data_IF_548258556481
#
_entry.id   IF_548258556481
#
_cell.length_a   1.000
_cell.length_b   1.000
_cell.length_c   1.000
_cell.angle_alpha   90.00
_cell.angle_beta   90.00
_cell.angle_gamma   90.00
#
_symmetry.space_group_name_H-M   'P 1'
#
loop_
_entity.id
_entity.type
_entity.pdbx_description
1 polymer ?
#
# COMPACT_ATOMS: atom_id res chain seq x y z
N UNK A 1 -18.81 5.58 9.58
CA UNK A 1 -20.54 6.45 10.01
C UNK A 1 -20.31 7.58 11.24
N UNK A 2 -19.83 6.66 12.41
CA UNK A 2 -19.81 7.71 13.90
C UNK A 2 -19.01 8.78 13.63
N UNK A 3 -17.77 8.51 12.89
CA UNK A 3 -16.79 9.91 12.91
C UNK A 3 -17.31 10.98 11.44
N UNK A 4 -17.87 10.41 10.65
CA UNK A 4 -18.65 10.92 9.37
C UNK A 4 -17.59 11.20 8.44
N UNK A 5 -17.40 12.34 7.56
CA UNK A 5 -16.88 12.33 6.48
C UNK A 5 -15.62 13.12 7.22
N UNK A 6 -14.26 12.69 6.62
CA UNK A 6 -12.79 13.34 6.82
C UNK A 6 -12.83 14.62 6.13
N UNK A 7 -12.04 15.54 7.19
CA UNK A 7 -11.16 17.12 5.83
C UNK A 7 -10.60 16.25 4.92
N UNK A 8 -9.52 15.46 5.24
CA UNK A 8 -8.64 15.38 3.79
C UNK A 8 -8.50 14.07 3.44
N UNK A 9 -8.51 12.98 4.13
CA UNK A 9 -9.26 11.51 3.75
C UNK A 9 -9.30 10.50 4.55
N UNK A 10 -8.98 9.03 4.15
CA UNK A 10 -9.05 8.28 5.28
C UNK A 10 -7.54 7.62 5.07
N UNK A 11 -7.08 7.13 6.17
CA UNK A 11 -5.70 6.34 6.01
C UNK A 11 -6.29 5.17 6.66
N UNK A 12 -5.87 4.06 5.41
CA UNK A 12 -6.29 2.83 5.66
C UNK A 12 -5.25 1.55 5.58
N UNK A 13 -5.36 0.71 6.94
CA UNK A 13 -4.19 -0.40 7.35
C UNK A 13 -4.99 -1.63 8.06
N UNK A 14 -4.30 -2.71 7.70
CA UNK A 14 -4.66 -3.81 8.45
C UNK A 14 -4.18 -4.14 9.75
N UNK A 15 -3.83 -2.67 10.49
CA UNK A 15 -2.84 -3.06 11.52
C UNK A 15 -1.45 -3.29 11.48
N UNK A 16 -0.57 -3.83 12.73
CA UNK A 16 1.19 -3.81 12.59
C UNK A 16 1.03 -5.13 11.51
N UNK A 17 0.30 -5.88 11.44
CA UNK A 17 0.65 -7.64 10.55
C UNK A 17 0.25 -7.12 9.22
N UNK A 18 0.21 -7.85 8.27
CA UNK A 18 -0.84 -8.44 7.23
C UNK A 18 -1.60 -9.43 7.88
N UNK A 19 -3.18 -9.54 7.43
CA UNK A 19 -4.45 -10.01 7.96
C UNK A 19 -4.17 -11.08 7.30
N UNK A 20 -3.68 -11.96 6.27
CA UNK A 20 -4.05 -13.51 5.46
C UNK A 20 -3.07 -13.89 6.48
N UNK A 21 -1.65 -13.49 7.48
CA UNK A 21 -0.31 -14.00 7.84
C UNK A 21 -0.67 -14.25 9.39
N UNK A 22 -2.09 -13.42 10.17
CA UNK A 22 -2.43 -12.78 11.19
C UNK A 22 -3.12 -13.98 11.55
N UNK A 23 -4.27 -14.62 10.01
CA UNK A 23 -5.17 -15.42 10.18
C UNK A 23 -5.14 -16.81 10.12
N UNK A 24 -4.05 -16.96 9.04
CA UNK A 24 -3.37 -18.37 9.11
C UNK A 24 -1.84 -18.81 8.64
N UNK A 25 -2.33 -20.37 9.23
CA UNK A 25 -0.76 -20.76 9.58
C UNK A 25 -0.11 -21.10 7.73
N UNK A 26 1.04 -21.25 7.67
CA UNK A 26 1.95 -21.88 6.37
C UNK A 26 0.98 -23.10 6.02
N UNK A 27 0.81 -23.44 6.32
CA UNK A 27 -0.18 -25.08 6.16
C UNK A 27 -1.93 -24.42 5.89
N UNK A 28 -1.74 -23.23 5.38
CA UNK A 28 -3.59 -22.44 5.14
C UNK A 28 -4.55 -22.92 6.15
N UNK A 29 -4.06 -23.43 7.75
CA UNK A 29 -4.63 -23.70 8.13
C UNK A 29 -5.47 -22.37 9.14
N UNK A 30 -6.83 -21.87 9.42
CA UNK A 30 -6.93 -20.46 9.97
C UNK A 30 -6.63 -21.43 11.76
N UNK A 31 -6.42 -20.16 11.85
CA UNK A 31 -5.76 -19.84 13.44
C UNK A 31 -7.11 -20.34 14.39
N UNK A 32 -6.79 -20.01 15.38
CA UNK A 32 -8.10 -20.40 16.55
C UNK A 32 -7.78 -18.67 17.00
N UNK A 33 -7.22 -18.27 17.26
CA UNK A 33 -6.99 -16.87 17.91
C UNK A 33 -6.83 -15.54 16.75
N UNK A 34 -7.07 -14.60 17.26
CA UNK A 34 -6.70 -13.15 16.60
C UNK A 34 -6.42 -12.30 17.35
N UNK A 35 -4.83 -12.41 17.84
CA UNK A 35 -3.57 -11.70 18.77
C UNK A 35 -4.56 -9.83 18.71
N UNK A 36 -4.76 -9.73 17.92
CA UNK A 36 -4.95 -7.80 17.25
C UNK A 36 -6.72 -7.54 17.52
N UNK A 37 -7.85 -8.60 17.81
CA UNK A 37 -9.05 -8.32 18.44
C UNK A 37 -9.23 -8.43 19.76
N UNK A 38 -10.06 -7.64 20.20
CA UNK A 38 -10.74 -7.89 21.61
C UNK A 38 -11.19 -8.98 21.98
N UNK A 39 -10.47 -9.58 23.32
CA UNK A 39 -10.71 -11.52 24.08
C UNK A 39 -9.60 -11.94 22.94
N UNK A 40 -9.10 -11.49 21.99
CA UNK A 40 -8.41 -12.83 21.11
C UNK A 40 -9.67 -13.43 20.01
N UNK A 41 -10.81 -12.86 19.63
CA UNK A 41 -11.95 -13.60 19.33
C UNK A 41 -11.31 -13.60 17.79
N UNK A 42 -11.01 -14.50 16.80
CA UNK A 42 -11.24 -15.08 15.24
C UNK A 42 -12.24 -14.25 14.55
N UNK A 43 -11.76 -13.96 13.72
CA UNK A 43 -12.59 -13.91 12.75
C UNK A 43 -13.51 -12.47 12.56
N UNK A 44 -13.74 -11.26 13.73
CA UNK A 44 -13.78 -10.51 13.71
C UNK A 44 -13.19 -9.24 12.92
N UNK A 45 -11.99 -9.65 12.17
CA UNK A 45 -11.57 -8.80 10.96
C UNK A 45 -11.35 -9.92 9.93
N UNK A 46 -11.65 -8.73 8.76
CA UNK A 46 -12.02 -9.96 7.32
C UNK A 46 -10.42 -10.47 6.92
N UNK A 47 -10.30 -11.44 6.03
CA UNK A 47 -8.87 -11.29 5.34
C UNK A 47 -9.23 -10.51 4.40
N UNK A 48 -8.46 -10.47 3.80
CA UNK A 48 -7.61 -9.24 3.20
C UNK A 48 -8.14 -7.58 3.04
N UNK A 49 -7.54 -7.85 4.49
CA UNK A 49 -8.67 -6.38 5.34
C UNK A 49 -8.06 -5.13 4.89
N UNK A 50 -7.34 -4.77 4.03
CA UNK A 50 -7.20 -3.82 3.47
C UNK A 50 -7.71 -3.15 2.13
N UNK A 51 -8.13 -4.39 1.39
CA UNK A 51 -8.95 -4.25 0.37
C UNK A 51 -10.39 -4.48 0.71
N UNK A 52 -10.73 -4.65 1.78
CA UNK A 52 -12.45 -5.18 2.21
C UNK A 52 -12.07 -3.53 2.86
N UNK A 53 -11.49 -3.02 3.69
CA UNK A 53 -12.07 -1.22 4.09
C UNK A 53 -12.08 0.06 3.58
N UNK A 54 -10.80 -0.56 2.54
CA UNK A 54 -11.11 0.43 1.31
C UNK A 54 -12.07 0.55 0.74
N UNK A 55 -12.93 -0.77 0.17
CA UNK A 55 -13.96 -0.68 -0.65
C UNK A 55 -15.28 -0.35 -0.08
N UNK A 56 -15.12 -0.76 1.90
CA UNK A 56 -16.51 -0.11 2.11
C UNK A 56 -16.38 1.29 2.27
N UNK A 57 -15.35 1.92 2.59
CA UNK A 57 -15.05 3.27 2.13
C UNK A 57 -15.34 3.69 0.87
N UNK A 58 -14.97 3.31 0.12
CA UNK A 58 -15.26 3.82 -1.39
C UNK A 58 -17.14 3.50 -1.25
N UNK A 59 -17.25 2.68 -0.99
CA UNK A 59 -18.96 2.42 -1.30
C UNK A 59 -19.43 3.61 -0.46
N UNK A 60 -19.41 4.03 0.70
CA UNK A 60 -20.14 5.11 1.60
C UNK A 60 -19.30 6.83 1.05
N UNK A 61 -18.43 6.48 0.58
CA UNK A 61 -17.67 7.95 0.38
C UNK A 61 -16.79 8.03 -1.24
N UNK A 62 -17.79 8.29 -1.93
CA UNK A 62 -17.14 7.99 -3.54
C UNK A 62 -16.15 8.93 -4.17
N UNK A 63 -16.03 10.00 -3.34
CA UNK A 63 -14.96 11.32 -3.27
C UNK A 63 -14.07 11.58 -2.71
N UNK A 64 -13.91 10.80 -1.75
CA UNK A 64 -12.77 11.18 -0.64
C UNK A 64 -11.53 10.57 -0.79
N UNK A 65 -10.64 10.84 -0.89
CA UNK A 65 -9.17 10.03 -0.75
C UNK A 65 -8.76 9.06 0.15
N UNK A 66 -8.29 8.05 -0.25
CA UNK A 66 -8.37 6.40 0.09
C UNK A 66 -6.71 6.35 0.22
N UNK A 67 -5.97 6.86 1.14
CA UNK A 67 -4.71 6.36 1.63
C UNK A 67 -4.41 4.90 2.25
N UNK A 68 -4.00 3.69 1.27
CA UNK A 68 -3.78 2.68 1.94
C UNK A 68 -2.23 2.78 2.58
N UNK A 69 -1.71 1.98 3.76
CA UNK A 69 -0.29 1.86 4.12
C UNK A 69 -0.17 0.70 5.01
N UNK A 70 0.46 0.31 5.69
CA UNK A 70 1.08 -0.16 6.15
C UNK A 70 1.45 -1.68 5.42
N UNK A 71 2.00 -3.06 6.28
CA UNK A 71 2.36 -3.87 5.90
C UNK A 71 1.69 -4.48 4.58
N UNK A 72 0.36 -4.74 5.16
CA UNK A 72 -0.31 -5.63 3.92
C UNK A 72 -0.34 -5.01 2.75
N UNK A 73 -0.53 -3.89 2.58
CA UNK A 73 -0.51 -2.76 1.51
C UNK A 73 1.12 -2.67 0.49
N UNK A 74 1.89 -2.52 1.60
CA UNK A 74 3.20 -2.41 1.04
C UNK A 74 3.48 -3.82 0.06
N UNK A 75 3.45 -4.92 0.86
CA UNK A 75 3.67 -6.53 0.26
C UNK A 75 3.13 -6.33 -0.78
N UNK A 76 1.81 -5.87 -0.67
CA UNK A 76 1.11 -6.42 -2.12
C UNK A 76 0.66 -5.00 -3.12
N UNK A 77 1.78 -3.79 -2.99
CA UNK A 77 1.60 -2.70 -4.20
C UNK A 77 1.66 -2.57 -5.41
N UNK A 78 2.51 -3.93 -5.82
CA UNK A 78 2.56 -4.49 -7.21
C UNK A 78 1.69 -5.58 -7.75
N UNK A 79 2.13 -6.07 -8.71
CA UNK A 79 1.64 -7.72 -9.02
C UNK A 79 2.78 -8.61 -7.99
N UNK A 80 1.44 -9.47 -7.57
CA UNK A 80 2.39 -10.56 -6.24
C UNK A 80 1.66 -11.59 -6.90
N UNK A 81 2.49 -12.81 -6.32
CA UNK A 81 1.88 -14.23 -6.26
C UNK A 81 1.32 -14.11 -4.80
N UNK A 82 -0.47 -14.54 -5.13
CA UNK A 82 -0.68 -14.35 -3.44
C UNK A 82 -0.78 -16.47 -2.92
N UNK A 83 -0.18 -16.46 -2.08
CA UNK A 83 0.21 -18.05 -1.82
C UNK A 83 -1.23 -18.60 -1.58
N UNK A 84 -2.33 -17.49 -0.71
CA UNK A 84 -3.23 -18.83 -0.32
C UNK A 84 -4.27 -18.96 -1.22
N UNK A 85 -4.48 -18.01 -2.26
CA UNK A 85 -5.18 -18.13 -3.26
C UNK A 85 -4.45 -19.25 -4.25
N UNK A 86 -3.07 -19.19 -4.56
CA UNK A 86 -2.49 -19.89 -5.28
C UNK A 86 -2.64 -18.99 -6.90
N UNK A 87 -2.63 -17.61 -6.60
CA UNK A 87 -2.85 -17.14 -8.10
C UNK A 87 -2.10 -15.90 -7.70
N UNK A 88 -1.50 -15.22 -9.09
CA UNK A 88 -1.43 -13.58 -9.28
C UNK A 88 -2.56 -13.16 -8.99
N UNK A 89 -2.38 -11.62 -8.52
CA UNK A 89 -2.89 -10.61 -8.01
C UNK A 89 -2.22 -9.69 -8.61
N UNK A 90 -3.34 -7.95 -8.64
CA UNK A 90 -2.99 -7.12 -8.99
C UNK A 90 -2.30 -6.44 -7.71
N UNK A 91 -2.11 -5.29 -8.14
CA UNK A 91 -1.66 -4.21 -7.13
C UNK A 91 -2.84 -4.08 -6.27
N UNK A 92 -2.38 -3.99 -5.28
CA UNK A 92 -3.97 -3.74 -4.47
C UNK A 92 -4.52 -2.59 -4.53
N UNK A 93 -3.30 -1.20 -4.92
CA UNK A 93 -4.04 -0.25 -5.32
C UNK A 93 -5.70 -0.16 -6.25
N UNK A 94 -5.46 -1.24 -7.22
CA UNK A 94 -6.26 -1.23 -8.24
C UNK A 94 -7.46 -2.47 -7.59
N UNK A 95 -7.33 -3.25 -6.71
CA UNK A 95 -8.49 -4.32 -6.11
C UNK A 95 -9.08 -3.44 -4.74
N UNK A 96 -7.90 -2.58 -4.28
CA UNK A 96 -8.64 -1.72 -2.99
C UNK A 96 -9.63 -0.60 -3.40
N UNK A 97 -9.44 -0.33 -4.58
CA UNK A 97 -9.81 1.18 -5.13
C UNK A 97 -9.65 1.99 -4.24
N UNK A 98 -8.11 1.85 -3.78
CA UNK A 98 -7.58 2.72 -3.13
C UNK A 98 -7.02 4.12 -4.43
N UNK A 99 -6.65 5.16 -3.80
CA UNK A 99 -5.93 6.34 -4.51
C UNK A 99 -4.52 6.54 -4.63
N UNK A 100 -3.71 6.50 -3.29
CA UNK A 100 -2.42 5.77 -2.56
C UNK A 100 -2.27 5.17 -1.99
N UNK A 101 -0.87 4.42 -1.87
CA UNK A 101 -0.44 3.47 -0.67
C UNK A 101 0.58 4.28 -0.75
N UNK A 102 0.86 4.30 0.29
CA UNK A 102 2.18 5.07 1.29
C UNK A 102 2.66 3.73 1.73
N UNK A 103 3.76 3.36 1.17
CA UNK A 103 4.67 1.72 1.53
C UNK A 103 5.94 1.73 2.48
N UNK A 104 6.00 1.29 3.04
CA UNK A 104 7.34 0.53 3.50
C UNK A 104 7.36 1.74 4.78
N UNK A 105 8.23 2.47 5.66
CA UNK A 105 8.20 3.91 6.55
C UNK A 105 7.33 5.05 6.00
N UNK A 106 6.30 5.07 6.62
CA UNK A 106 5.40 6.40 6.11
C UNK A 106 5.18 7.60 6.83
N UNK A 107 6.14 7.80 7.89
CA UNK A 107 6.43 8.89 8.60
C UNK A 107 6.34 9.87 7.76
N UNK A 108 7.03 9.99 6.84
CA UNK A 108 7.36 11.47 6.00
C UNK A 108 6.60 11.40 5.20
N UNK A 109 5.95 10.80 4.40
CA UNK A 109 4.99 10.48 3.02
C UNK A 109 3.80 10.60 3.79
N UNK A 110 3.13 10.25 4.91
CA UNK A 110 2.05 10.87 5.47
C UNK A 110 1.89 11.77 5.95
N UNK A 111 2.94 12.75 6.09
CA UNK A 111 2.70 14.34 6.51
C UNK A 111 2.87 14.99 5.43
N UNK A 112 3.89 14.39 4.35
CA UNK A 112 3.61 15.35 3.14
C UNK A 112 2.07 15.10 2.08
N UNK A 113 1.73 13.60 2.55
CA UNK A 113 0.42 13.79 1.46
C UNK A 113 -0.86 14.97 2.37
N UNK A 114 -1.07 14.39 3.64
CA UNK A 114 -1.73 15.43 4.44
C UNK A 114 -1.36 16.95 4.41
N UNK A 115 -0.11 17.36 4.12
CA UNK A 115 0.20 18.83 3.77
C UNK A 115 -0.54 19.11 2.15
N UNK A 116 0.00 18.26 1.19
CA UNK A 116 -0.71 18.76 -0.21
C UNK A 116 -1.78 18.61 -0.16
N UNK A 117 -2.56 17.96 0.26
CA UNK A 117 -4.41 17.45 0.61
C UNK A 117 -4.84 18.74 1.11
N UNK A 118 -4.02 19.31 2.48
CA UNK A 118 -4.19 20.72 2.97
C UNK A 118 -4.16 22.00 2.21
N UNK A 119 -3.13 21.66 1.27
CA UNK A 119 -3.29 22.87 0.44
C UNK A 119 -4.46 22.98 -0.78
N UNK A 120 -5.03 21.99 -0.74
CA UNK A 120 -6.02 21.98 -1.78
C UNK A 120 -5.22 21.31 -3.18
N UNK A 121 -4.59 20.51 -2.88
CA UNK A 121 -4.34 19.51 -4.48
C UNK A 121 -5.08 18.34 -4.24
N UNK A 122 -5.77 17.98 -5.23
CA UNK A 122 -6.53 17.09 -5.80
C UNK A 122 -5.98 15.45 -5.56
N UNK A 123 -6.00 14.82 -4.81
CA UNK A 123 -4.86 13.31 -4.71
C UNK A 123 -4.64 12.62 -5.96
N UNK A 124 -5.08 12.61 -7.08
CA UNK A 124 -4.46 12.47 -8.14
C UNK A 124 -3.40 13.35 -8.83
N UNK A 125 -3.42 14.32 -8.24
CA UNK A 125 -1.87 14.96 -8.93
C UNK A 125 -0.89 15.06 -7.90
N UNK A 126 -0.78 14.62 -6.65
CA UNK A 126 0.07 13.84 -5.89
C UNK A 126 0.85 13.30 -6.40
N UNK A 127 1.74 12.76 -7.15
CA UNK A 127 2.50 11.96 -7.32
C UNK A 127 4.14 11.53 -7.19
N UNK A 128 4.29 13.06 -6.43
CA UNK A 128 5.65 13.39 -6.43
C UNK A 128 6.58 13.35 -5.39
N UNK A 129 5.32 12.43 -4.29
CA UNK A 129 6.36 12.08 -3.05
C UNK A 129 6.85 10.77 -3.02
N UNK A 130 7.81 10.80 -2.48
CA UNK A 130 8.91 9.38 -2.01
C UNK A 130 8.33 8.65 -1.02
N UNK A 131 8.12 7.19 -1.06
CA UNK A 131 7.76 6.04 -0.54
C UNK A 131 5.94 5.82 -0.64
N UNK A 132 5.70 6.39 -1.66
CA UNK A 132 4.13 6.01 -2.65
C UNK A 132 3.79 5.71 -3.59
N UNK A 133 2.44 5.06 -3.97
CA UNK A 133 2.49 4.10 -5.17
C UNK A 133 0.85 4.67 -5.64
N UNK A 134 0.86 4.92 -6.88
CA UNK A 134 -0.37 5.84 -7.96
C UNK A 134 -1.01 5.27 -8.59
N UNK A 135 -1.54 5.49 -9.62
CA UNK A 135 -2.33 5.30 -10.67
C UNK A 135 -2.31 6.34 -11.99
N UNK A 136 -1.76 5.89 -12.79
CA UNK A 136 -1.70 7.31 -13.85
C UNK A 136 -2.42 6.24 -14.99
N UNK A 137 -2.82 7.19 -16.23
CA UNK A 137 -3.04 6.51 -17.25
C UNK A 137 -2.25 7.17 -18.67
N UNK A 138 -1.28 7.79 -18.24
CA UNK A 138 0.00 8.30 -19.02
C UNK A 138 1.28 8.86 -18.34
N UNK A 139 1.61 8.13 -19.08
CA UNK A 139 3.71 8.13 -18.77
C UNK A 139 4.06 9.93 -18.76
N UNK A 140 3.62 10.52 -19.51
CA UNK A 140 4.48 11.66 -19.96
C UNK A 140 4.85 12.43 -18.99
N UNK A 141 4.46 12.34 -17.90
CA UNK A 141 5.01 13.51 -16.80
C UNK A 141 5.37 12.49 -15.89
N UNK A 142 6.34 11.19 -16.07
CA UNK A 142 6.67 10.56 -15.37
C UNK A 142 7.98 10.36 -15.93
N UNK A 143 9.31 10.22 -15.17
CA UNK A 143 10.85 10.18 -15.28
C UNK A 143 11.43 9.71 -14.96
N UNK A 144 12.50 9.20 -15.42
CA UNK A 144 13.87 8.01 -14.81
C UNK A 144 12.56 7.14 -14.11
N UNK A 145 12.57 6.47 -14.24
CA UNK A 145 11.58 4.95 -14.72
C UNK A 145 12.40 3.42 -14.72
N UNK A 146 12.32 2.37 -14.12
CA UNK A 146 12.31 1.40 -14.79
C UNK A 146 10.91 0.80 -14.88
N UNK A 147 10.85 0.25 -16.29
CA UNK A 147 9.34 -0.42 -16.95
C UNK A 147 9.18 -1.99 -16.45
N UNK A 148 8.38 -1.74 -15.65
CA UNK A 148 8.12 -3.78 -15.13
C UNK A 148 7.71 -4.38 -16.13
N UNK A 149 7.27 -5.55 -16.35
CA UNK A 149 6.70 -6.67 -17.78
C UNK A 149 5.08 -6.34 -17.22
N UNK A 150 4.76 -6.39 -18.41
CA UNK A 150 2.91 -6.52 -18.20
C UNK A 150 2.41 -7.08 -17.09
N UNK A 151 1.42 -6.86 -16.54
CA UNK A 151 0.15 -7.79 -15.51
C UNK A 151 0.21 -8.39 -16.22
N UNK A 152 -0.42 -9.33 -17.65
CA UNK A 152 -0.56 -10.16 -18.31
C UNK A 152 0.72 -10.97 -18.93
N UNK A 153 1.67 -10.69 -19.09
CA UNK A 153 3.04 -11.33 -19.26
C UNK A 153 3.33 -12.19 -18.12
N UNK A 154 3.20 -11.42 -16.49
CA UNK A 154 2.92 -12.12 -15.61
C UNK A 154 2.05 -13.29 -14.96
N UNK A 155 1.02 -13.36 -15.51
CA UNK A 155 -0.29 -14.09 -15.48
C UNK A 155 0.60 -15.29 -16.09
N UNK A 156 1.10 -15.81 -17.71
CA UNK A 156 1.35 -16.77 -18.01
C UNK A 156 2.75 -17.27 -18.32
N UNK A 157 3.91 -16.34 -17.96
CA UNK A 157 5.00 -16.90 -17.41
C UNK A 157 5.75 -16.30 -15.98
N UNK A 158 6.16 -17.30 -15.38
CA UNK A 158 6.87 -17.19 -14.10
C UNK A 158 7.88 -16.47 -14.11
N UNK A 159 8.65 -16.95 -15.66
CA UNK A 159 10.08 -15.94 -15.37
C UNK A 159 10.07 -14.88 -15.21
N UNK A 160 9.15 -14.20 -16.01
CA UNK A 160 8.68 -12.58 -16.10
C UNK A 160 8.44 -12.40 -15.03
N UNK A 161 7.77 -12.73 -14.16
CA UNK A 161 7.58 -12.60 -13.10
C UNK A 161 8.87 -12.26 -11.61
N UNK A 162 9.73 -13.43 -12.21
CA UNK A 162 11.02 -13.63 -10.69
C UNK A 162 11.94 -12.12 -11.38
N UNK A 163 11.82 -11.85 -13.43
CA UNK A 163 12.25 -10.55 -13.82
C UNK A 163 11.81 -9.41 -13.02
N UNK A 164 9.85 -9.35 -12.67
CA UNK A 164 9.72 -8.02 -12.10
C UNK A 164 10.37 -8.24 -10.51
N UNK A 165 10.25 -9.16 -9.63
CA UNK A 165 10.87 -9.28 -8.33
C UNK A 165 12.29 -9.13 -8.50
N UNK A 166 13.17 -9.24 -9.42
CA UNK A 166 14.61 -9.02 -9.12
C UNK A 166 14.49 -7.39 -9.35
N UNK A 167 13.98 -6.70 -10.31
CA UNK A 167 13.62 -5.62 -10.50
C UNK A 167 13.23 -4.92 -9.14
N UNK A 168 12.05 -5.68 -8.35
CA UNK A 168 11.81 -4.55 -7.36
C UNK A 168 13.02 -4.41 -6.45
N UNK A 169 13.46 -5.86 -6.38
CA UNK A 169 14.71 -6.67 -4.82
C UNK A 169 15.69 -5.23 -5.32
N UNK A 170 16.21 -5.33 -6.53
CA UNK A 170 17.40 -4.17 -6.55
C UNK A 170 17.11 -2.49 -6.70
N UNK A 171 16.04 -2.62 -6.22
CA UNK A 171 15.48 -1.06 -6.59
C UNK A 171 14.82 -0.45 -4.61
N UNK A 172 15.39 -1.13 -4.05
CA UNK A 172 14.97 -0.79 -2.49
C UNK A 172 16.15 0.29 -1.88
N UNK A 173 16.98 0.82 -2.55
CA UNK A 173 17.31 1.35 -1.92
C UNK A 173 16.69 2.83 -1.85
N UNK A 174 16.78 4.02 -0.58
CA UNK A 174 16.06 4.88 -0.79
C UNK A 174 16.81 6.33 -1.90
N UNK A 175 18.42 6.63 -1.47
CA UNK A 175 19.23 6.94 -1.98
C UNK A 175 19.66 6.76 -3.70
N UNK A 176 19.35 5.72 -4.11
CA UNK A 176 19.53 5.69 -5.64
C UNK A 176 18.56 4.68 -6.59
N UNK A 177 17.58 4.49 -5.61
CA UNK A 177 16.57 3.62 -6.47
C UNK A 177 15.26 4.62 -7.05
N UNK A 178 15.10 4.48 -8.23
CA UNK A 178 14.31 4.37 -9.37
C UNK A 178 12.69 4.56 -9.02
N UNK A 179 12.02 5.18 -10.09
CA UNK A 179 10.32 4.89 -9.95
C UNK A 179 10.40 3.58 -10.30
N UNK A 180 9.24 2.48 -10.22
CA UNK A 180 8.70 1.45 -11.12
C UNK A 180 7.48 1.37 -11.84
N UNK A 181 7.79 1.26 -13.16
CA UNK A 181 6.23 1.24 -13.47
C UNK A 181 5.89 0.17 -14.18
N UNK A 182 4.44 -0.52 -13.35
CA UNK A 182 4.08 -1.72 -13.80
C UNK A 182 2.78 -1.53 -14.76
N UNK A 183 2.90 -1.71 -16.21
CA UNK A 183 1.39 -1.72 -17.10
C UNK A 183 0.54 -2.97 -16.66
N UNK A 184 -0.69 -2.41 -17.18
CA UNK A 184 -2.07 -3.14 -16.84
C UNK A 184 -2.64 -2.78 -18.08
N UNK A 185 -3.69 -3.74 -18.76
CA UNK A 185 -4.54 -3.62 -19.24
C UNK A 185 -5.40 -2.09 -19.77
N UNK A 186 -5.47 -1.54 -20.74
CA UNK A 186 -6.68 -0.33 -20.46
C UNK A 186 -5.76 1.07 -20.69
N UNK A 187 -4.17 0.19 -20.62
CA UNK A 187 -3.24 2.04 -20.22
C UNK A 187 -3.41 2.26 -19.24
N UNK A 188 -3.47 1.70 -18.21
CA UNK A 188 -3.45 2.11 -16.87
C UNK A 188 -2.31 1.40 -15.96
N UNK A 189 -1.37 2.40 -15.60
CA UNK A 189 0.39 2.05 -14.81
C UNK A 189 -0.08 2.47 -13.50
N UNK A 190 0.55 1.62 -13.02
CA UNK A 190 0.88 1.51 -10.92
C UNK A 190 2.53 2.25 -11.18
N UNK A 191 2.59 3.28 -10.83
CA UNK A 191 3.66 3.99 -10.18
C UNK A 191 4.45 3.98 -8.86
N UNK A 192 5.79 3.29 -8.60
CA UNK A 192 6.13 2.79 -7.19
C UNK A 192 6.87 4.68 -7.54
N UNK A 193 6.88 5.41 -6.59
CA UNK A 193 7.99 6.11 -6.29
C UNK A 193 9.27 5.33 -5.69
N UNK A 194 10.06 5.81 -5.33
CA UNK A 194 11.86 5.67 -5.01
C UNK A 194 11.36 5.46 -3.38
N UNK A 195 11.94 4.59 -2.91
CA UNK A 195 11.74 4.29 -0.98
C UNK A 195 11.66 5.49 -0.34
N UNK A 196 10.76 6.05 0.66
CA UNK A 196 11.37 7.45 1.59
C UNK A 196 12.43 7.20 2.17
N UNK A 197 13.49 8.64 2.47
CA UNK A 197 14.69 8.14 3.14
C UNK A 197 14.53 7.91 3.94
N UNK A 198 15.43 7.40 5.42
CA UNK A 198 15.18 6.46 6.44
C UNK A 198 15.21 7.53 7.43
N UNK A 199 14.63 7.87 8.70
CA UNK A 199 14.27 9.07 9.22
C UNK A 199 16.17 9.21 10.38
N UNK A 200 16.28 10.31 10.27
CA UNK A 200 17.30 10.51 11.03
C UNK A 200 16.98 10.44 12.93
N UNK A 201 17.90 10.63 13.54
CA UNK A 201 17.73 10.07 14.80
C UNK A 201 17.27 11.12 15.59
N UNK A 202 16.53 12.31 15.19
CA UNK A 202 15.93 13.37 15.89
C UNK A 202 14.34 12.91 15.64
N UNK A 203 14.45 13.08 14.21
CA UNK A 203 13.11 12.52 13.66
C UNK A 203 12.41 11.12 14.04
N UNK A 204 13.38 10.32 14.52
CA UNK A 204 12.93 8.92 14.90
C UNK A 204 12.39 9.20 16.21
N UNK A 205 13.28 9.96 17.50
CA UNK A 205 12.36 10.48 18.74
C UNK A 205 11.62 11.11 18.83
N UNK A 206 11.62 12.15 17.82
CA UNK A 206 10.62 12.90 18.14
C UNK A 206 9.03 11.93 17.55
N UNK A 207 9.25 10.97 16.42
CA UNK A 207 8.31 9.77 16.82
C UNK A 207 7.77 8.99 17.69
N UNK A 208 8.80 8.77 18.59
CA UNK A 208 9.07 7.79 19.72
C UNK A 208 8.55 8.74 21.33
N UNK A 209 8.33 10.26 20.50
CA UNK A 209 8.09 11.25 21.81
C UNK A 209 6.37 11.43 21.40
N UNK A 210 6.13 10.97 20.51
CA UNK A 210 4.82 10.93 20.44
C UNK A 210 3.90 10.58 21.45
N UNK A 211 2.30 11.12 21.86
CA UNK A 211 1.61 10.59 23.32
C UNK A 211 1.29 9.12 23.10
N UNK A 212 1.73 8.11 22.60
CA UNK A 212 1.46 6.47 22.84
C UNK A 212 1.02 6.54 24.26
N UNK A 213 -0.04 5.77 24.72
CA UNK A 213 -0.25 5.00 25.87
C UNK A 213 0.58 3.60 25.88
N UNK A 214 1.26 3.37 25.23
CA UNK A 214 2.45 2.59 25.51
C UNK A 214 2.01 0.80 26.51
N UNK A 215 0.81 1.03 26.77
CA UNK A 215 0.00 0.10 27.33
C UNK A 215 -0.97 -0.54 26.71
N UNK A 216 -2.19 -1.47 26.70
CA UNK A 216 -3.12 -2.30 26.00
C UNK A 216 -3.97 -2.22 27.43
#
# INVERSE_FOLDING_TARGET
QILGRPRLGFLVSAGNMDSMVNHYSVSKKRRKEDSYTPGGVMGKRPDYAVVVYCNLIRSAYKDVPIIAGGIEASLRRLAHYDYWSNKMKRSILLDAQADIISYGMGEHSIVELADALDSGLDIKDITFIDGTVYKTKSLESVYDYKLLPDYTELLEDKKRYAESFFVQYSNTDPFSGKRLVEPYEGKVYVVQNPPAKPLTQDEMDDVYALPYMRSY
#
